data_IF_573292753541
#
_entry.id   IF_573292753541
#
_cell.length_a   1.000
_cell.length_b   1.000
_cell.length_c   1.000
_cell.angle_alpha   90.00
_cell.angle_beta   90.00
_cell.angle_gamma   90.00
#
_symmetry.space_group_name_H-M   'P 1'
#
loop_
_entity.id
_entity.type
_entity.pdbx_description
1 polymer ?
#
# COMPACT_ATOMS: atom_id res chain seq x y z
N UNK A 1 -19.69 16.61 -21.24
CA UNK A 1 -18.89 17.63 -20.44
C UNK A 1 -19.45 18.72 -20.89
N UNK A 2 -19.09 19.51 -19.65
CA UNK A 2 -19.60 21.59 -20.41
C UNK A 2 -18.13 21.61 -21.42
N UNK A 3 -18.74 22.84 -22.10
CA UNK A 3 -17.78 23.43 -23.19
C UNK A 3 -17.33 24.39 -21.83
N UNK A 4 -15.63 24.87 -21.73
CA UNK A 4 -15.04 25.30 -20.67
C UNK A 4 -15.74 27.12 -21.20
N UNK A 5 -15.63 27.41 -22.40
CA UNK A 5 -15.91 28.82 -23.26
C UNK A 5 -17.45 29.10 -23.37
N UNK A 6 -18.47 28.29 -23.53
CA UNK A 6 -19.91 28.47 -24.25
C UNK A 6 -20.85 27.85 -23.05
N UNK A 7 -20.15 26.89 -21.91
CA UNK A 7 -20.90 25.83 -20.97
C UNK A 7 -21.92 25.01 -21.84
N UNK A 8 -21.73 24.88 -23.46
CA UNK A 8 -22.62 23.89 -24.04
C UNK A 8 -22.04 22.19 -23.73
N UNK A 9 -23.45 21.16 -23.72
CA UNK A 9 -22.93 20.15 -22.99
C UNK A 9 -22.57 19.03 -23.75
N UNK A 10 -22.27 19.49 -25.10
CA UNK A 10 -21.66 18.52 -25.65
C UNK A 10 -20.98 18.55 -26.65
N UNK A 11 -19.87 17.80 -26.71
CA UNK A 11 -18.15 17.60 -27.34
C UNK A 11 -18.25 16.38 -28.11
N UNK A 12 -17.54 16.34 -29.27
CA UNK A 12 -17.11 15.35 -29.97
C UNK A 12 -15.31 14.88 -29.63
N UNK A 13 -14.75 13.97 -29.55
CA UNK A 13 -13.39 13.47 -29.43
C UNK A 13 -13.03 13.74 -30.59
N UNK A 14 -11.87 14.77 -30.47
CA UNK A 14 -11.27 14.18 -31.88
C UNK A 14 -9.78 13.75 -31.49
N UNK A 15 -9.56 13.78 -30.74
CA UNK A 15 -7.50 12.74 -30.38
C UNK A 15 -8.00 12.36 -29.14
N UNK A 16 -7.52 11.31 -28.97
CA UNK A 16 -6.98 10.45 -27.98
C UNK A 16 -5.84 9.58 -27.06
N UNK A 17 -4.88 10.04 -26.44
CA UNK A 17 -3.36 9.17 -26.56
C UNK A 17 -3.38 9.45 -24.94
N UNK A 18 -2.52 7.80 -24.38
CA UNK A 18 -2.26 7.66 -23.49
C UNK A 18 -0.99 9.08 -22.92
N UNK A 19 -1.09 9.53 -21.55
CA UNK A 19 -0.03 10.09 -21.49
C UNK A 19 0.85 9.22 -19.76
N UNK A 20 2.32 9.42 -20.19
CA UNK A 20 3.10 9.10 -18.88
C UNK A 20 2.30 7.24 -18.09
N UNK A 21 2.80 6.54 -19.01
CA UNK A 21 3.05 4.62 -18.47
C UNK A 21 1.95 4.63 -18.60
N UNK A 22 0.31 4.95 -19.12
CA UNK A 22 -1.15 4.87 -19.25
C UNK A 22 -1.58 5.12 -18.28
N UNK A 23 -1.48 5.65 -17.10
CA UNK A 23 -2.35 6.07 -15.87
C UNK A 23 -3.68 6.91 -15.96
N UNK A 24 -2.97 7.83 -17.40
CA UNK A 24 -4.48 8.73 -17.45
C UNK A 24 -4.22 8.89 -19.01
N UNK A 25 -5.50 8.91 -19.60
CA UNK A 25 -5.77 9.86 -20.66
C UNK A 25 -6.00 10.91 -21.65
N UNK A 26 -5.38 11.10 -22.35
CA UNK A 26 -5.49 13.04 -22.69
C UNK A 26 -6.40 13.12 -24.04
N UNK A 27 -7.13 13.53 -23.88
CA UNK A 27 -8.94 13.46 -24.55
C UNK A 27 -8.38 14.99 -25.33
N UNK A 28 -8.42 15.52 -26.73
CA UNK A 28 -8.99 16.34 -27.48
C UNK A 28 -9.81 16.31 -27.64
N UNK A 29 -10.82 17.36 -27.13
CA UNK A 29 -12.45 17.97 -27.47
C UNK A 29 -12.80 18.86 -28.38
N UNK A 30 -13.74 18.93 -29.33
CA UNK A 30 -14.30 20.32 -30.03
C UNK A 30 -15.62 19.91 -29.37
N UNK A 31 -15.86 21.34 -28.63
CA UNK A 31 -17.70 22.08 -28.77
C UNK A 31 -18.02 21.68 -29.77
N UNK A 32 -19.84 20.95 -29.92
CA UNK A 32 -20.50 20.99 -30.67
C UNK A 32 -21.43 22.62 -31.37
N UNK A 33 -21.22 23.55 -30.08
CA UNK A 33 -22.16 24.41 -30.58
C UNK A 33 -20.78 25.57 -31.02
N UNK A 34 -19.71 25.83 -30.57
CA UNK A 34 -18.95 26.90 -30.56
C UNK A 34 -17.41 26.79 -31.07
N UNK A 35 -17.00 25.26 -31.23
CA UNK A 35 -16.66 24.98 -32.63
C UNK A 35 -14.69 25.39 -31.79
N UNK A 36 -14.78 25.42 -30.24
CA UNK A 36 -13.60 25.95 -29.71
C UNK A 36 -12.96 24.19 -29.29
N UNK A 37 -12.16 24.39 -29.03
CA UNK A 37 -11.35 23.00 -28.88
C UNK A 37 -10.90 23.15 -27.86
N UNK A 38 -10.63 22.21 -26.38
CA UNK A 38 -10.24 22.48 -25.39
C UNK A 38 -9.71 20.25 -25.10
N UNK A 39 -8.70 20.54 -24.15
CA UNK A 39 -8.05 19.12 -23.38
C UNK A 39 -9.14 18.83 -22.14
N UNK A 40 -9.25 17.32 -21.89
CA UNK A 40 -9.61 16.76 -20.77
C UNK A 40 -8.44 16.12 -20.44
N UNK A 41 -8.23 14.92 -19.10
CA UNK A 41 -7.93 14.42 -18.73
C UNK A 41 -8.70 12.95 -17.96
N UNK A 42 -8.76 12.10 -18.67
CA UNK A 42 -9.25 11.07 -17.69
C UNK A 42 -8.69 10.24 -16.78
N UNK A 43 -8.98 10.16 -15.83
CA UNK A 43 -8.16 9.56 -14.45
C UNK A 43 -9.18 8.43 -14.10
N UNK A 44 -8.33 7.34 -13.53
CA UNK A 44 -9.38 6.43 -12.35
C UNK A 44 -8.98 7.20 -11.50
N UNK A 45 -10.37 7.22 -10.67
CA UNK A 45 -10.50 7.88 -9.57
C UNK A 45 -10.88 6.75 -8.51
N UNK A 46 -9.12 6.47 -7.95
CA UNK A 46 -9.13 5.67 -6.72
C UNK A 46 -9.31 6.16 -5.36
N UNK A 47 -10.46 5.57 -4.91
CA UNK A 47 -10.72 5.45 -3.44
C UNK A 47 -9.46 5.29 -2.31
N UNK A 48 -9.20 6.15 -1.55
CA UNK A 48 -7.85 6.48 -0.44
C UNK A 48 -8.41 5.21 0.31
N UNK A 49 -7.67 4.29 1.11
CA UNK A 49 -7.53 3.19 1.45
C UNK A 49 -7.69 3.85 3.14
N UNK A 50 -9.04 3.56 3.99
CA UNK A 50 -8.61 4.39 5.01
C UNK A 50 -8.23 3.36 6.14
N UNK A 51 -7.78 3.57 7.17
CA UNK A 51 -6.80 2.67 8.33
C UNK A 51 -7.69 3.09 9.51
N UNK A 52 -8.67 2.02 9.86
CA UNK A 52 -9.20 2.23 11.62
C UNK A 52 -7.89 1.65 12.53
N UNK A 53 -7.85 2.75 13.78
CA UNK A 53 -6.85 2.48 14.38
C UNK A 53 -7.75 1.62 15.86
N UNK A 54 -6.36 1.43 16.44
CA UNK A 54 -6.99 0.52 18.03
C UNK A 54 -8.22 1.55 19.00
N UNK A 55 -7.99 2.98 18.90
CA UNK A 55 -8.59 3.82 19.17
C UNK A 55 -10.36 4.55 18.74
N UNK A 56 -10.46 3.55 17.35
CA UNK A 56 -11.35 3.46 16.48
C UNK A 56 -11.10 4.88 15.78
N UNK A 57 -10.20 6.06 15.76
CA UNK A 57 -9.45 7.15 14.77
C UNK A 57 -9.51 6.41 13.32
N UNK A 58 -9.62 6.83 12.29
CA UNK A 58 -9.67 6.77 10.83
C UNK A 58 -8.54 7.74 10.12
N UNK A 59 -7.68 7.32 9.69
CA UNK A 59 -6.83 8.10 8.93
C UNK A 59 -6.25 7.56 7.42
N UNK A 60 -6.50 7.58 6.16
CA UNK A 60 -5.62 7.41 5.21
C UNK A 60 -4.54 6.67 5.47
N UNK A 61 -4.36 5.70 4.63
CA UNK A 61 -3.16 4.69 4.77
C UNK A 61 -1.89 5.25 4.34
N UNK A 62 -0.80 5.40 4.86
CA UNK A 62 0.08 6.35 4.82
C UNK A 62 1.44 5.08 4.67
N UNK A 63 2.10 4.83 3.53
CA UNK A 63 3.06 4.02 2.76
C UNK A 63 4.32 4.15 3.55
N UNK A 64 4.53 6.10 3.57
CA UNK A 64 5.73 6.32 4.25
C UNK A 64 5.90 5.45 5.76
N UNK A 65 4.71 5.79 6.46
CA UNK A 65 5.03 5.36 8.02
C UNK A 65 5.03 4.08 8.01
N UNK A 66 4.32 3.14 7.24
CA UNK A 66 4.68 1.89 7.29
C UNK A 66 6.54 1.37 6.85
N UNK A 67 7.01 1.83 5.91
CA UNK A 67 8.68 1.84 4.95
C UNK A 67 9.08 2.34 6.41
N UNK A 68 9.01 3.12 7.06
CA UNK A 68 9.82 3.54 7.96
C UNK A 68 9.52 2.38 9.56
N UNK A 69 8.28 1.94 9.44
CA UNK A 69 8.19 0.69 10.72
C UNK A 69 9.33 -0.21 9.90
N UNK A 70 9.26 -0.86 8.66
CA UNK A 70 10.01 -1.68 8.45
C UNK A 70 11.58 -1.30 8.76
N UNK A 71 11.91 -0.32 8.04
CA UNK A 71 13.08 0.49 7.86
C UNK A 71 13.94 -0.09 9.89
N UNK A 72 13.19 0.59 10.29
CA UNK A 72 13.69 0.52 11.57
C UNK A 72 13.79 -0.95 12.35
N UNK A 73 13.16 -1.71 11.89
CA UNK A 73 13.19 -2.86 12.30
C UNK A 73 14.29 -3.45 11.50
N UNK A 74 14.78 -3.45 10.33
CA UNK A 74 15.99 -3.78 9.83
C UNK A 74 16.76 -2.74 9.73
N UNK A 75 17.11 -2.69 10.68
CA UNK A 75 18.62 -1.37 11.00
C UNK A 75 19.33 -2.30 10.77
N UNK A 76 21.19 -1.94 10.12
CA UNK A 76 21.92 -2.59 10.78
C UNK A 76 21.88 -3.88 10.55
N UNK A 77 20.54 -4.51 9.43
CA UNK A 77 20.39 -5.77 8.79
C UNK A 77 21.00 -5.82 7.34
N UNK A 78 21.50 -6.75 6.61
CA UNK A 78 21.74 -6.41 5.32
C UNK A 78 20.68 -7.00 3.97
N UNK A 79 19.62 -6.34 4.52
CA UNK A 79 18.40 -5.69 3.43
C UNK A 79 18.42 -4.79 3.14
N UNK A 80 18.14 -4.72 1.44
CA UNK A 80 18.12 -3.66 1.03
C UNK A 80 16.79 -2.56 0.66
N UNK A 81 17.26 -1.11 0.57
CA UNK A 81 16.02 -0.47 0.59
C UNK A 81 14.77 -1.26 -0.62
N UNK A 82 15.47 -1.70 -1.18
CA UNK A 82 14.59 -2.01 -2.47
C UNK A 82 13.79 -3.10 -1.91
N UNK A 83 14.12 -4.15 -1.53
CA UNK A 83 12.87 -5.04 -0.81
C UNK A 83 12.12 -4.81 0.36
N UNK A 84 12.46 -3.61 1.02
CA UNK A 84 11.73 -2.91 2.13
C UNK A 84 10.51 -1.69 0.65
N UNK A 85 10.91 -1.52 -0.18
CA UNK A 85 9.96 -0.74 -0.94
C UNK A 85 8.61 -1.72 -1.71
N UNK A 86 9.23 -3.15 -2.32
CA UNK A 86 8.65 -4.47 -2.29
C UNK A 86 7.86 -4.39 -2.02
N UNK A 87 8.11 -5.15 -0.29
CA UNK A 87 7.21 -5.74 0.72
C UNK A 87 5.89 -4.11 0.76
N UNK A 88 6.49 -3.44 0.79
CA UNK A 88 5.56 -1.82 1.15
C UNK A 88 4.16 -2.21 -0.68
N UNK A 89 5.01 -2.08 -1.46
CA UNK A 89 4.02 -2.70 -2.46
C UNK A 89 3.10 -3.51 -2.43
N UNK A 90 3.66 -4.98 -2.00
CA UNK A 90 2.85 -5.98 -2.17
C UNK A 90 1.74 -5.65 -0.84
N UNK A 91 1.85 -5.13 0.19
CA UNK A 91 1.02 -5.08 0.94
C UNK A 91 0.00 -3.69 0.66
N UNK A 92 0.33 -3.03 0.08
CA UNK A 92 -0.64 -2.14 -0.51
C UNK A 92 -1.52 -2.40 -1.56
N UNK A 93 -1.13 -3.57 -2.18
CA UNK A 93 -1.82 -3.93 -3.45
C UNK A 93 -2.94 -5.19 -2.96
N UNK A 94 -2.19 -5.58 -1.88
CA UNK A 94 -3.16 -7.00 -1.09
C UNK A 94 -4.31 -5.93 -0.30
N UNK A 95 -3.79 -5.16 0.01
CA UNK A 95 -4.89 -4.07 1.40
C UNK A 95 -5.45 -3.41 0.06
N UNK A 96 -5.42 -3.17 -0.97
CA UNK A 96 -6.96 -2.61 -2.34
C UNK A 96 -7.38 -3.51 -2.90
N UNK A 97 -6.72 -4.99 -2.86
CA UNK A 97 -7.59 -5.91 -3.46
C UNK A 97 -8.77 -6.68 -2.37
N UNK A 98 -8.50 -6.16 -1.56
CA UNK A 98 -9.57 -6.55 -0.44
C UNK A 98 -10.89 -6.07 -0.62
N UNK A 99 -11.28 -5.13 -1.49
CA UNK A 99 -12.29 -4.62 -1.89
C UNK A 99 -12.77 -3.60 -0.70
N UNK A 100 -11.95 -3.56 0.55
CA UNK A 100 -12.41 -3.35 1.57
C UNK A 100 -12.20 -1.66 1.74
N UNK A 101 -12.77 -0.19 1.80
CA UNK A 101 -12.42 1.04 1.68
C UNK A 101 -11.87 1.03 2.89
N UNK A 102 -12.09 0.38 4.29
CA UNK A 102 -11.25 0.73 4.98
C UNK A 102 -10.50 -1.04 5.62
N UNK A 103 -9.83 -0.68 5.85
CA UNK A 103 -9.00 -1.46 6.98
C UNK A 103 -8.29 -1.20 7.98
N UNK A 104 -8.35 -2.18 9.12
CA UNK A 104 -7.62 -2.44 10.87
C UNK A 104 -5.99 -2.32 10.57
N UNK A 105 -5.50 -1.32 11.25
CA UNK A 105 -4.15 -1.20 11.78
C UNK A 105 -3.52 -2.23 11.80
N UNK A 106 -3.93 -2.94 12.71
CA UNK A 106 -4.01 -4.99 13.29
C UNK A 106 -3.53 -5.48 11.84
N UNK A 107 -4.32 -5.42 11.18
CA UNK A 107 -3.91 -6.15 9.72
C UNK A 107 -3.13 -5.73 9.02
N UNK A 108 -2.35 -4.41 8.67
CA UNK A 108 -1.40 -4.15 7.94
C UNK A 108 -0.08 -4.69 8.95
N UNK A 109 -0.17 -4.19 9.86
CA UNK A 109 0.80 -5.11 11.32
C UNK A 109 1.48 -6.76 10.96
N UNK A 110 0.11 -7.25 10.96
CA UNK A 110 0.23 -8.64 10.37
C UNK A 110 1.01 -9.18 9.46
N UNK A 111 0.32 -8.24 8.14
CA UNK A 111 0.89 -8.71 6.94
C UNK A 111 2.33 -8.23 6.96
N UNK A 112 2.93 -6.90 7.44
CA UNK A 112 3.77 -6.65 7.82
C UNK A 112 4.93 -7.79 8.43
N UNK A 113 4.57 -8.00 9.42
CA UNK A 113 5.08 -9.54 10.03
C UNK A 113 5.35 -10.63 9.28
N UNK A 114 4.54 -10.92 8.05
CA UNK A 114 4.37 -11.96 7.01
C UNK A 114 5.94 -12.10 6.65
N UNK A 115 5.46 -10.51 5.85
CA UNK A 115 7.12 -10.32 4.82
C UNK A 115 7.94 -10.42 5.66
N UNK A 116 8.22 -9.77 6.71
CA UNK A 116 9.39 -9.73 7.47
C UNK A 116 9.69 -11.06 8.29
N UNK A 117 8.92 -12.23 8.24
CA UNK A 117 9.51 -13.46 8.86
C UNK A 117 10.18 -13.85 7.69
N UNK A 118 9.33 -14.26 6.60
CA UNK A 118 10.19 -14.76 5.33
C UNK A 118 11.59 -13.42 5.51
N UNK A 119 11.91 -13.02 5.44
CA UNK A 119 12.70 -11.53 4.93
C UNK A 119 14.29 -11.65 5.81
N UNK A 120 13.72 -11.79 6.93
CA UNK A 120 15.08 -11.79 8.15
C UNK A 120 14.02 -12.02 9.85
N UNK A 121 14.36 -12.99 10.40
CA UNK A 121 13.81 -13.42 11.65
C UNK A 121 14.13 -12.13 12.75
N UNK A 122 15.12 -12.04 12.65
CA UNK A 122 15.83 -10.62 13.69
C UNK A 122 14.92 -9.38 13.41
N UNK A 123 14.75 -8.99 12.34
CA UNK A 123 13.31 -7.62 11.70
C UNK A 123 12.66 -7.93 12.17
N UNK A 124 11.65 -9.06 11.98
CA UNK A 124 10.42 -9.58 12.60
C UNK A 124 10.44 -10.00 13.95
N UNK A 125 11.76 -10.31 14.39
CA UNK A 125 11.44 -9.91 16.63
C UNK A 125 11.30 -8.82 16.65
N UNK A 126 12.31 -7.92 15.88
CA UNK A 126 12.06 -6.53 16.50
C UNK A 126 10.74 -5.67 16.59
N UNK A 127 10.20 -6.02 14.78
CA UNK A 127 9.38 -5.35 14.44
C UNK A 127 8.15 -5.80 15.50
N UNK A 128 7.71 -7.23 15.50
CA UNK A 128 7.00 -7.81 16.92
C UNK A 128 6.83 -7.19 18.53
N UNK A 129 8.16 -6.88 18.48
CA UNK A 129 8.71 -6.35 19.97
C UNK A 129 7.50 -5.06 19.90
N UNK A 130 7.51 -4.22 19.08
CA UNK A 130 6.72 -2.98 19.07
C UNK A 130 5.29 -3.22 18.98
N UNK A 131 5.08 -3.78 17.85
CA UNK A 131 4.32 -4.26 17.15
C UNK A 131 3.14 -4.67 17.88
N UNK A 132 3.35 -5.77 18.66
CA UNK A 132 2.47 -7.27 19.21
C UNK A 132 2.30 -6.51 20.70
N UNK A 133 2.99 -5.56 21.25
CA UNK A 133 2.87 -5.19 22.51
C UNK A 133 2.79 -6.17 23.64
N UNK A 134 3.89 -7.10 23.77
CA UNK A 134 4.25 -7.81 24.76
C UNK A 134 3.45 -7.48 26.55
N UNK A 135 2.57 -8.35 26.71
CA UNK A 135 2.27 -7.90 28.00
C UNK A 135 3.59 -8.31 29.27
N UNK A 136 4.38 -9.49 28.81
CA UNK A 136 5.18 -9.83 29.64
C UNK A 136 6.60 -10.60 29.00
N UNK A 137 7.31 -10.85 29.31
CA UNK A 137 8.60 -11.49 29.16
C UNK A 137 8.37 -13.23 28.44
N UNK A 138 7.42 -13.88 29.14
CA UNK A 138 7.26 -15.08 28.89
C UNK A 138 6.17 -15.03 27.66
N UNK A 139 5.55 -14.18 27.13
CA UNK A 139 4.76 -14.27 25.66
C UNK A 139 5.55 -13.56 24.81
N UNK A 140 7.07 -13.05 24.79
CA UNK A 140 7.79 -12.83 24.25
C UNK A 140 8.68 -14.37 23.71
N UNK A 141 8.81 -14.97 24.87
CA UNK A 141 10.25 -15.65 25.21
C UNK A 141 9.06 -17.13 24.34
N UNK A 142 7.92 -17.35 24.08
CA UNK A 142 6.85 -17.87 23.61
C UNK A 142 7.29 -17.64 22.27
N UNK A 143 6.92 -16.76 21.41
CA UNK A 143 6.89 -16.25 20.47
C UNK A 143 8.32 -16.64 19.46
N UNK A 144 9.53 -16.15 20.61
CA UNK A 144 10.84 -16.81 20.13
C UNK A 144 10.75 -17.81 19.64
N UNK A 145 10.42 -19.00 21.07
CA UNK A 145 10.05 -20.54 20.80
C UNK A 145 9.56 -20.83 19.50
N UNK A 146 8.19 -20.36 19.38
CA UNK A 146 7.88 -21.20 18.15
C UNK A 146 8.31 -20.62 16.66
N UNK A 147 9.34 -19.40 16.30
CA UNK A 147 10.37 -19.54 15.66
C UNK A 147 11.24 -20.12 15.03
N UNK A 148 11.83 -20.59 16.19
CA UNK A 148 12.80 -21.93 16.56
C UNK A 148 12.55 -23.08 15.99
N UNK A 149 11.64 -23.49 16.75
CA UNK A 149 10.73 -25.30 16.01
C UNK A 149 10.49 -24.54 14.40
N UNK A 150 10.12 -23.32 14.12
CA UNK A 150 9.56 -23.58 12.51
C UNK A 150 10.76 -23.79 11.69
N UNK A 151 11.68 -22.74 12.20
CA UNK A 151 12.99 -23.24 11.72
C UNK A 151 13.69 -24.55 10.93
N UNK A 152 13.91 -25.18 12.49
CA UNK A 152 14.02 -26.70 13.08
C UNK A 152 13.12 -27.25 11.70
N UNK A 153 11.52 -27.35 12.01
CA UNK A 153 11.12 -28.04 10.76
C UNK A 153 11.48 -27.76 9.48
N UNK A 154 11.61 -26.70 9.30
CA UNK A 154 12.23 -25.86 7.75
C UNK A 154 13.35 -26.72 7.18
N UNK A 155 14.55 -26.86 8.02
CA UNK A 155 15.62 -27.68 8.21
C UNK A 155 15.52 -29.20 8.23
N UNK A 156 14.84 -30.26 8.56
CA UNK A 156 14.40 -31.13 8.24
C UNK A 156 13.89 -31.68 7.25
N UNK A 157 12.89 -30.87 6.16
CA UNK A 157 12.30 -30.91 5.12
C UNK A 157 13.24 -30.40 4.24
N UNK A 158 14.75 -30.18 4.41
CA UNK A 158 15.58 -29.81 3.15
C UNK A 158 16.90 -31.27 2.73
#
# INVERSE_FOLDING_TARGET
MKCPYCQYTESKVIDSRPTDEGEKIRRRRECMRCGKRFTTYEIVETTPLMVVKKDHSIEPFNRDKLFNGLLRACEKRPISLKSLEQIVDEIEQKLKNSLEGEVNSRRIGELAMEELRRLDQVAYVRFASVYREFQDINSFMDELRAILEEKEREELEK
#
